data_IF_064663222111
#
_entry.id   IF_064663222111
#
_cell.length_a   1.000
_cell.length_b   1.000
_cell.length_c   1.000
_cell.angle_alpha   90.00
_cell.angle_beta   90.00
_cell.angle_gamma   90.00
#
_symmetry.space_group_name_H-M   'P 1'
#
loop_
_entity.id
_entity.type
_entity.pdbx_description
1 polymer ?
#
# COMPACT_ATOMS: atom_id res chain seq x y z
N UNK A 1 -6.74 35.40 -46.53
CA UNK A 1 -6.12 34.62 -45.59
C UNK A 1 -6.19 34.37 -44.61
N UNK A 2 -5.75 34.02 -43.15
CA UNK A 2 -6.07 33.89 -41.89
C UNK A 2 -7.39 33.83 -41.28
N UNK A 3 -8.10 32.62 -41.07
CA UNK A 3 -9.51 32.56 -40.41
C UNK A 3 -9.42 31.03 -40.56
N UNK A 4 -8.63 30.06 -40.59
CA UNK A 4 -8.86 28.47 -39.98
C UNK A 4 -7.57 27.62 -39.08
N UNK A 5 -6.08 28.44 -38.96
CA UNK A 5 -4.98 28.25 -38.25
C UNK A 5 -5.55 28.22 -36.28
N UNK A 6 -6.55 29.03 -35.89
CA UNK A 6 -6.79 28.53 -34.71
C UNK A 6 -7.41 27.96 -34.03
N UNK A 7 -8.09 27.55 -34.88
CA UNK A 7 -9.53 26.42 -34.23
C UNK A 7 -8.65 24.31 -34.54
N UNK A 8 -7.73 24.56 -35.59
CA UNK A 8 -6.53 23.22 -35.98
C UNK A 8 -5.33 23.42 -34.32
N UNK A 9 -5.04 24.28 -33.68
CA UNK A 9 -4.16 24.61 -32.86
C UNK A 9 -4.91 24.06 -31.57
N UNK A 10 -6.32 24.24 -31.24
CA UNK A 10 -7.19 24.07 -30.53
C UNK A 10 -7.60 22.49 -29.89
N UNK A 11 -7.88 21.63 -30.87
CA UNK A 11 -8.26 20.73 -31.16
C UNK A 11 -6.70 19.98 -30.90
N UNK A 12 -5.28 20.27 -31.34
CA UNK A 12 -3.87 19.72 -31.11
C UNK A 12 -4.05 19.59 -29.69
N UNK A 13 -4.11 20.71 -29.24
CA UNK A 13 -3.89 20.87 -27.78
C UNK A 13 -4.86 19.78 -26.63
N UNK A 14 -5.88 20.13 -26.79
CA UNK A 14 -6.83 19.42 -26.28
C UNK A 14 -6.86 17.47 -25.86
N UNK A 15 -6.15 17.41 -26.90
CA UNK A 15 -6.16 15.66 -27.88
C UNK A 15 -4.53 15.24 -26.54
N UNK A 16 -3.89 16.17 -26.92
CA UNK A 16 -2.27 16.22 -26.21
C UNK A 16 -2.25 15.93 -24.38
N UNK A 17 -3.47 16.59 -24.32
CA UNK A 17 -3.79 16.41 -22.55
C UNK A 17 -4.61 15.61 -22.31
N UNK A 18 -5.15 14.43 -23.31
CA UNK A 18 -5.79 12.99 -23.11
C UNK A 18 -4.79 11.99 -23.04
N UNK A 19 -4.03 11.82 -23.84
CA UNK A 19 -2.41 11.50 -23.91
C UNK A 19 -1.59 11.42 -22.84
N UNK A 20 -1.43 12.27 -21.88
CA UNK A 20 -1.07 12.76 -20.41
C UNK A 20 -1.57 12.11 -18.94
N UNK A 21 -2.83 11.61 -19.86
CA UNK A 21 -3.67 10.34 -18.62
C UNK A 21 -3.17 9.70 -19.02
N UNK A 22 -1.77 8.83 -18.53
CA UNK A 22 -1.13 7.69 -18.10
C UNK A 22 -2.59 6.39 -17.27
N UNK A 23 -2.70 5.68 -18.02
CA UNK A 23 -3.96 4.68 -17.63
C UNK A 23 -2.98 4.07 -16.32
N UNK A 24 -3.15 4.61 -15.10
CA UNK A 24 -2.73 4.33 -13.86
C UNK A 24 -4.13 3.87 -13.49
N UNK A 25 -3.44 2.09 -13.19
CA UNK A 25 -4.32 0.98 -12.44
C UNK A 25 -5.12 1.92 -11.68
N UNK A 26 -6.25 1.71 -11.52
CA UNK A 26 -7.09 2.36 -9.61
C UNK A 26 -7.03 0.75 -9.10
N UNK A 27 -7.47 1.29 -7.71
CA UNK A 27 -6.82 0.85 -6.38
C UNK A 27 -7.76 -0.66 -6.76
N UNK A 28 -9.10 -0.28 -7.34
CA UNK A 28 -10.20 -1.41 -6.92
C UNK A 28 -9.64 -2.28 -8.03
N UNK A 29 -8.90 -1.92 -8.95
CA UNK A 29 -8.30 -3.35 -10.43
C UNK A 29 -7.28 -3.70 -9.25
N UNK A 30 -5.99 -3.02 -9.00
CA UNK A 30 -4.73 -3.92 -8.20
C UNK A 30 -5.76 -4.51 -7.47
N UNK A 31 -6.50 -4.52 -6.52
CA UNK A 31 -6.81 -5.61 -5.86
C UNK A 31 -7.66 -6.57 -6.58
N UNK A 32 -8.36 -6.29 -7.43
CA UNK A 32 -9.05 -7.46 -8.39
C UNK A 32 -7.99 -8.71 -8.76
N UNK A 33 -6.73 -7.90 -9.44
CA UNK A 33 -5.54 -8.49 -10.02
C UNK A 33 -5.02 -9.02 -8.83
N UNK A 34 -4.60 -8.61 -7.77
CA UNK A 34 -3.95 -9.38 -6.28
C UNK A 34 -5.01 -10.77 -6.21
N UNK A 35 -6.14 -10.78 -5.92
CA UNK A 35 -7.09 -11.71 -5.80
C UNK A 35 -7.08 -13.14 -6.26
N UNK A 36 -6.64 -12.40 -7.80
CA UNK A 36 -7.14 -13.57 -9.22
C UNK A 36 -5.17 -14.28 -9.60
N UNK A 37 -4.43 -13.12 -8.90
CA UNK A 37 -2.90 -13.51 -9.39
C UNK A 37 -2.69 -14.67 -9.32
N UNK A 38 -1.46 -15.10 -9.13
CA UNK A 38 -1.12 -16.80 -9.05
C UNK A 38 -0.05 -16.63 -7.54
N UNK A 39 -0.34 -17.38 -6.94
CA UNK A 39 0.28 -17.08 -5.25
C UNK A 39 1.55 -16.86 -5.15
N UNK A 40 2.61 -17.11 -6.23
CA UNK A 40 3.80 -16.21 -5.91
C UNK A 40 4.29 -15.18 -6.04
N UNK A 41 2.94 -14.54 -6.85
CA UNK A 41 2.56 -12.68 -6.88
C UNK A 41 1.71 -12.08 -6.08
N UNK A 42 0.61 -12.82 -5.93
CA UNK A 42 -0.10 -12.53 -4.50
C UNK A 42 0.31 -11.47 -3.30
N UNK A 43 1.63 -11.57 -2.90
CA UNK A 43 2.33 -11.09 -1.39
C UNK A 43 2.25 -9.96 -2.22
N UNK A 44 3.37 -9.51 -3.59
CA UNK A 44 4.08 -8.47 -3.70
C UNK A 44 2.82 -6.99 -3.81
N UNK A 45 1.62 -8.00 -4.89
CA UNK A 45 0.55 -6.77 -4.76
C UNK A 45 -0.59 -6.42 -3.54
N UNK A 46 -0.93 -7.50 -3.14
CA UNK A 46 -1.25 -6.96 -1.68
C UNK A 46 -0.29 -6.16 -1.01
N UNK A 47 0.65 -6.50 -0.79
CA UNK A 47 2.11 -5.18 -0.07
C UNK A 47 1.83 -3.79 -1.19
N UNK A 48 1.74 -3.97 -2.20
CA UNK A 48 1.44 -2.80 -3.24
C UNK A 48 -0.44 -2.18 -2.96
N UNK A 49 -1.20 -2.95 -2.61
CA UNK A 49 -2.63 -2.41 -2.17
C UNK A 49 -1.96 -1.59 -0.52
N UNK A 50 -1.50 -1.91 -0.01
CA UNK A 50 -1.51 -2.04 1.38
C UNK A 50 -0.63 -0.27 1.53
N UNK A 51 0.29 -0.09 0.67
CA UNK A 51 1.22 1.01 0.69
C UNK A 51 0.67 1.98 0.09
N UNK A 52 -0.60 1.81 -1.43
CA UNK A 52 -1.71 2.98 -1.45
C UNK A 52 -2.35 3.10 -0.69
N UNK A 53 -2.75 2.75 0.46
CA UNK A 53 -3.52 3.01 1.41
C UNK A 53 -2.87 3.37 2.39
N UNK A 54 -1.54 3.85 2.54
CA UNK A 54 -1.00 4.35 3.80
C UNK A 54 -1.09 5.60 3.08
N UNK A 55 -0.74 6.07 1.55
CA UNK A 55 -1.13 7.28 1.05
C UNK A 55 -2.34 7.74 0.97
N UNK A 56 -3.30 6.65 1.19
CA UNK A 56 -4.97 7.46 1.05
C UNK A 56 -4.89 8.11 2.48
N UNK A 57 -4.50 6.85 3.05
CA UNK A 57 -4.92 7.44 4.92
C UNK A 57 -4.27 9.06 5.25
N UNK A 58 -2.87 9.45 4.56
CA UNK A 58 -1.88 10.80 4.83
C UNK A 58 -3.10 11.63 4.28
N UNK A 59 -3.12 10.85 3.00
CA UNK A 59 -4.49 12.27 1.87
C UNK A 59 -5.37 12.44 2.54
N UNK A 60 -6.08 11.68 3.61
CA UNK A 60 -7.19 11.61 3.85
C UNK A 60 -7.46 12.49 5.23
N UNK A 61 -6.32 12.02 5.96
CA UNK A 61 -6.20 13.31 7.05
C UNK A 61 -6.23 14.56 6.85
N UNK A 62 -4.70 14.79 5.93
CA UNK A 62 -4.71 16.20 5.67
C UNK A 62 -5.44 17.12 4.40
N UNK A 63 -6.71 15.96 4.19
CA UNK A 63 -7.97 16.65 4.05
C UNK A 63 -9.02 16.90 5.10
N UNK A 64 -8.69 16.65 6.11
CA UNK A 64 -9.81 16.92 7.10
C UNK A 64 -10.39 15.95 6.85
N UNK A 65 -10.86 14.32 6.77
CA UNK A 65 -11.38 13.43 6.08
C UNK A 65 -10.97 12.22 7.19
N UNK A 66 -11.31 12.45 8.38
CA UNK A 66 -10.38 11.52 9.53
C UNK A 66 -11.10 9.96 9.49
N UNK A 67 -12.83 9.96 9.02
CA UNK A 67 -13.18 8.08 8.84
C UNK A 67 -12.21 7.63 7.54
N UNK A 68 -12.71 8.22 6.43
CA UNK A 68 -11.41 7.91 5.34
C UNK A 68 -9.78 7.56 5.37
N UNK A 69 -9.80 8.21 6.02
CA UNK A 69 -8.09 7.69 7.33
C UNK A 69 -8.36 6.59 7.59
N UNK A 70 -8.82 6.43 8.62
CA UNK A 70 -9.20 5.16 9.55
C UNK A 70 -9.46 3.85 8.85
N UNK A 71 -10.42 4.07 7.68
CA UNK A 71 -10.42 2.84 6.41
C UNK A 71 -9.65 2.48 5.81
N UNK A 72 -8.68 3.43 5.63
CA UNK A 72 -7.59 3.73 4.80
C UNK A 72 -6.44 2.52 5.63
N UNK A 73 -6.41 3.07 6.82
CA UNK A 73 -5.49 2.27 7.81
C UNK A 73 -5.74 1.02 7.91
N UNK A 74 -7.13 0.54 8.29
CA UNK A 74 -7.87 -0.43 8.56
C UNK A 74 -7.34 -1.11 7.43
N UNK A 75 -7.83 -0.82 5.76
CA UNK A 75 -7.23 -1.33 4.51
C UNK A 75 -5.68 -2.05 4.47
N UNK A 76 -4.87 -0.63 5.05
CA UNK A 76 -3.44 -1.17 5.13
C UNK A 76 -3.11 -2.63 6.03
N UNK A 77 -3.38 -2.42 6.90
CA UNK A 77 -3.42 -3.72 8.00
C UNK A 77 -4.02 -4.94 7.19
N UNK A 78 -5.12 -5.06 6.91
CA UNK A 78 -5.92 -6.06 5.91
C UNK A 78 -4.91 -6.69 5.30
N UNK A 79 -4.61 -6.03 3.97
CA UNK A 79 -3.41 -6.41 2.66
C UNK A 79 -1.94 -6.64 3.60
N UNK A 80 -1.67 -5.64 3.98
CA UNK A 80 -0.29 -6.27 4.76
C UNK A 80 -0.47 -7.56 5.40
N UNK A 81 -1.65 -7.79 5.84
CA UNK A 81 -1.54 -9.48 6.89
C UNK A 81 -1.76 -10.05 5.87
N UNK A 82 -2.49 -10.67 4.75
CA UNK A 82 -2.57 -11.03 3.91
C UNK A 82 -1.28 -11.43 3.04
N UNK A 83 -0.34 -10.61 2.71
CA UNK A 83 0.93 -10.81 2.24
C UNK A 83 1.54 -11.36 3.23
N UNK A 84 2.45 -10.93 4.39
CA UNK A 84 2.06 -11.34 5.44
C UNK A 84 2.51 -12.97 5.59
N UNK A 85 0.99 -13.44 6.05
CA UNK A 85 0.41 -14.99 5.73
C UNK A 85 0.78 -15.69 5.38
N UNK A 86 0.78 -15.36 3.74
CA UNK A 86 1.24 -15.74 2.17
C UNK A 86 3.02 -16.12 2.04
N UNK A 87 3.03 -15.58 2.92
CA UNK A 87 5.08 -15.37 2.83
C UNK A 87 5.17 -16.21 3.90
N UNK A 88 4.66 -15.97 5.39
CA UNK A 88 4.65 -17.32 6.14
C UNK A 88 4.66 -18.84 5.81
N UNK A 89 3.35 -18.96 5.10
CA UNK A 89 3.35 -20.11 4.92
C UNK A 89 4.36 -20.72 3.79
N UNK A 90 4.78 -19.76 2.56
CA UNK A 90 5.59 -20.26 1.77
C UNK A 90 7.00 -20.05 2.25
N UNK A 91 7.08 -19.85 3.23
CA UNK A 91 9.07 -18.90 3.58
C UNK A 91 9.49 -18.41 2.39
N UNK A 92 8.95 -18.17 1.27
CA UNK A 92 9.69 -17.22 0.39
C UNK A 92 9.39 -15.99 0.05
N UNK A 93 10.53 -15.01 -0.33
CA UNK A 93 10.23 -13.45 0.00
C UNK A 93 10.02 -12.54 1.42
N UNK A 94 10.54 -14.19 2.54
CA UNK A 94 10.39 -13.13 3.75
C UNK A 94 10.82 -11.79 3.94
N UNK A 95 12.32 -11.41 3.13
CA UNK A 95 12.90 -10.12 3.56
C UNK A 95 12.61 -9.03 2.51
N UNK A 96 11.70 -9.64 1.59
CA UNK A 96 11.59 -8.33 0.59
C UNK A 96 10.23 -7.92 1.64
N UNK A 97 9.40 -8.42 1.84
CA UNK A 97 8.02 -8.72 2.45
C UNK A 97 8.22 -7.64 3.83
N UNK A 98 9.15 -7.67 4.48
CA UNK A 98 9.64 -7.44 5.98
C UNK A 98 10.24 -5.67 5.68
N UNK A 99 10.83 -5.75 4.70
CA UNK A 99 11.26 -4.31 4.36
C UNK A 99 10.37 -3.55 3.96
N UNK A 100 9.33 -4.38 3.14
CA UNK A 100 8.25 -3.06 2.40
C UNK A 100 7.36 -2.77 3.63
N UNK A 101 6.63 -3.75 4.89
CA UNK A 101 5.92 -3.62 6.34
C UNK A 101 6.83 -2.79 7.00
N UNK A 102 8.23 -3.01 7.01
CA UNK A 102 9.02 -1.90 7.69
C UNK A 102 8.83 -0.32 7.19
N UNK A 103 9.00 -0.11 5.74
CA UNK A 103 8.24 0.95 5.22
C UNK A 103 7.27 1.95 5.55
N UNK A 104 5.88 1.26 5.31
CA UNK A 104 5.17 1.67 5.73
C UNK A 104 5.04 1.89 7.30
N UNK A 105 5.33 0.75 7.93
CA UNK A 105 5.35 1.23 9.37
C UNK A 105 5.62 2.91 10.21
N UNK A 106 6.79 3.28 9.24
CA UNK A 106 7.77 4.46 9.70
C UNK A 106 6.83 5.46 8.78
N UNK A 107 6.12 5.31 7.83
CA UNK A 107 5.54 6.28 6.89
C UNK A 107 4.26 6.63 7.88
N UNK A 108 3.86 5.73 8.81
CA UNK A 108 2.55 5.87 9.92
C UNK A 108 3.02 6.49 11.06
N UNK A 109 4.76 6.24 11.49
CA UNK A 109 5.25 6.83 12.53
C UNK A 109 4.97 8.10 11.95
N UNK A 110 5.10 8.86 10.82
CA UNK A 110 5.17 9.78 10.71
C UNK A 110 3.96 10.47 10.45
N UNK A 111 3.31 9.90 9.78
CA UNK A 111 1.88 10.15 9.95
C UNK A 111 0.64 10.57 11.43
N UNK A 112 1.28 10.14 12.29
CA UNK A 112 1.16 10.19 13.88
C UNK A 112 1.51 11.39 14.43
N UNK A 113 2.44 11.71 13.79
CA UNK A 113 2.76 13.04 14.39
C UNK A 113 2.12 14.59 14.02
N UNK A 114 1.20 13.68 12.53
CA UNK A 114 1.12 14.86 11.85
C UNK A 114 -0.48 15.08 11.87
N UNK A 115 -1.44 13.50 12.75
CA UNK A 115 -3.03 13.74 13.01
C UNK A 115 -3.11 14.75 14.05
N UNK A 116 -4.33 14.59 14.27
CA UNK A 116 -4.94 15.42 15.39
C UNK A 116 -4.81 14.57 16.81
N UNK A 117 -4.93 14.74 18.00
CA UNK A 117 -4.65 14.05 19.03
C UNK A 117 -5.37 13.13 19.44
N UNK A 118 -6.47 12.87 19.02
CA UNK A 118 -7.75 12.16 19.12
C UNK A 118 -7.50 10.78 17.93
N UNK A 119 -7.05 11.21 16.62
CA UNK A 119 -6.07 9.89 15.65
C UNK A 119 -5.16 9.37 15.98
N UNK A 120 -4.13 10.15 16.79
CA UNK A 120 -2.75 9.29 17.17
C UNK A 120 -3.26 7.90 17.43
N UNK A 121 -4.08 7.49 18.33
CA UNK A 121 -4.15 6.48 19.17
C UNK A 121 -4.32 5.26 17.81
N UNK A 122 -4.96 5.77 16.47
CA UNK A 122 -5.78 4.84 16.02
C UNK A 122 -4.37 4.43 15.13
N UNK A 123 -3.60 5.58 14.51
CA UNK A 123 -2.13 5.60 13.29
C UNK A 123 -1.79 4.63 14.66
N UNK A 124 -1.29 4.85 15.73
CA UNK A 124 -0.28 4.30 16.48
C UNK A 124 -0.47 2.31 16.26
N UNK A 125 -2.35 2.14 16.83
CA UNK A 125 -2.90 0.99 16.43
C UNK A 125 -2.30 0.19 14.96
N UNK A 126 -2.34 0.82 13.89
CA UNK A 126 -2.13 0.18 12.29
C UNK A 126 -0.30 0.18 12.13
N UNK A 127 1.02 1.45 13.19
CA UNK A 127 1.79 0.70 13.40
C UNK A 127 2.38 -0.50 14.19
N UNK A 128 1.81 -0.83 15.44
CA UNK A 128 1.83 -1.48 16.08
C UNK A 128 1.26 -3.43 15.61
N UNK A 129 0.54 -3.32 14.95
CA UNK A 129 -0.01 -4.08 13.86
C UNK A 129 0.78 -4.37 12.97
N UNK A 130 1.56 -3.19 12.26
CA UNK A 130 2.97 -3.53 11.08
C UNK A 130 3.79 -4.28 12.13
N UNK A 131 4.28 -3.82 13.13
CA UNK A 131 5.42 -4.14 13.98
C UNK A 131 5.45 -5.58 14.33
N UNK A 132 4.27 -6.30 14.25
CA UNK A 132 3.77 -7.45 14.55
C UNK A 132 3.81 -8.07 13.84
N UNK A 133 3.88 -8.14 12.67
CA UNK A 133 4.39 -8.82 10.97
C UNK A 133 5.37 -8.83 10.80
N UNK A 134 6.42 -7.78 11.34
CA UNK A 134 7.71 -7.45 10.97
C UNK A 134 8.35 -8.61 12.05
N UNK A 135 7.81 -8.61 13.29
CA UNK A 135 8.91 -9.51 13.89
C UNK A 135 8.38 -10.90 14.00
N UNK A 136 7.21 -10.99 13.26
CA UNK A 136 6.88 -12.74 12.88
C UNK A 136 7.71 -13.10 11.79
N UNK A 137 7.95 -12.05 10.16
CA UNK A 137 8.92 -12.36 9.87
C UNK A 137 10.50 -12.75 9.78
N UNK A 138 10.71 -11.86 10.87
CA UNK A 138 12.03 -12.12 10.97
C UNK A 138 12.35 -12.94 12.28
N UNK A 139 11.64 -13.82 12.94
CA UNK A 139 11.12 -14.82 13.35
C UNK A 139 11.15 -15.87 12.07
N UNK A 140 10.59 -15.82 10.94
CA UNK A 140 10.91 -16.56 10.30
C UNK A 140 11.79 -16.85 8.98
N UNK A 141 12.72 -16.13 9.02
CA UNK A 141 13.95 -15.53 8.71
C UNK A 141 15.25 -16.40 9.87
N UNK A 142 15.24 -15.88 11.00
CA UNK A 142 16.26 -16.04 11.89
C UNK A 142 15.98 -17.16 13.09
N UNK A 143 14.76 -17.60 12.59
CA UNK A 143 14.14 -17.98 14.11
C UNK A 143 15.02 -19.81 13.94
N UNK A 144 15.19 -20.10 15.51
CA UNK A 144 15.89 -21.40 15.20
C UNK A 144 14.69 -22.54 14.71
N UNK A 145 15.04 -23.03 13.72
CA UNK A 145 14.87 -24.29 13.21
C UNK A 145 14.92 -25.37 14.06
N UNK A 146 13.68 -26.12 14.99
CA UNK A 146 13.77 -27.28 15.54
C UNK A 146 14.49 -28.28 14.85
N UNK A 147 15.11 -29.01 15.72
CA UNK A 147 15.84 -30.32 15.22
C UNK A 147 15.07 -31.38 14.74
N UNK A 148 15.19 -31.28 13.85
CA UNK A 148 13.98 -32.86 12.94
C UNK A 148 14.74 -33.96 14.23
N UNK A 149 13.89 -34.63 14.69
CA UNK A 149 13.79 -35.87 15.45
C UNK A 149 13.50 -36.90 14.52
N UNK A 150 14.88 -37.43 13.91
CA UNK A 150 15.02 -38.41 13.19
C UNK A 150 14.01 -39.76 14.08
#
# INVERSE_FOLDING_TARGET
>A
MKRCVGSILLFVLAAAAAAFAGDQETLQQLISRANSAAPAQQPDLFLEVADRQVKAAADSYSANKPEDGRAALNQTVDYADKAHALVLKSGKKLPHTEIKIRRMAARLRDLKQNVDADEQAVVQGAVDKLEAFRTDLLKGMFGAKKPESN
#
